data_IF_044112387139
#
_entry.id   IF_044112387139
#
_cell.length_a   1.000
_cell.length_b   1.000
_cell.length_c   1.000
_cell.angle_alpha   90.00
_cell.angle_beta   90.00
_cell.angle_gamma   90.00
#
_symmetry.space_group_name_H-M   'P 1'
#
loop_
_entity.id
_entity.type
_entity.pdbx_description
1 polymer ?
#
# COMPACT_ATOMS: atom_id res chain seq x y z
N UNK A 1 10.12 -5.32 -26.85
CA UNK A 1 9.01 -5.01 -27.05
C UNK A 1 8.92 -6.41 -26.59
N UNK A 2 8.00 -6.70 -25.43
CA UNK A 2 7.95 -8.18 -24.48
C UNK A 2 6.59 -8.49 -25.16
N UNK A 3 6.94 -9.53 -25.98
CA UNK A 3 6.21 -10.92 -26.88
C UNK A 3 6.19 -12.04 -26.19
N UNK A 4 5.12 -12.35 -25.37
CA UNK A 4 4.89 -13.59 -24.57
C UNK A 4 3.36 -14.20 -25.01
N UNK A 5 3.23 -15.09 -25.94
CA UNK A 5 2.02 -15.61 -26.62
C UNK A 5 1.03 -15.81 -25.76
N UNK A 6 0.86 -16.09 -24.54
CA UNK A 6 0.20 -16.26 -23.11
C UNK A 6 -0.47 -15.46 -22.35
N UNK A 7 0.42 -13.76 -22.40
CA UNK A 7 0.28 -13.02 -21.54
C UNK A 7 -0.75 -11.62 -22.20
N UNK A 8 -1.74 -11.98 -21.54
CA UNK A 8 -3.10 -11.28 -21.92
C UNK A 8 -3.07 -9.41 -21.08
N UNK A 9 -2.76 -8.72 -20.97
CA UNK A 9 -2.22 -7.46 -20.60
C UNK A 9 -3.56 -6.75 -20.16
N UNK A 10 -3.53 -6.91 -18.93
CA UNK A 10 -4.88 -6.36 -18.11
C UNK A 10 -4.33 -5.10 -17.27
N UNK A 11 -4.57 -4.16 -18.56
CA UNK A 11 -4.38 -2.81 -17.82
C UNK A 11 -5.44 -2.50 -16.75
N UNK A 12 -5.26 -2.86 -15.69
CA UNK A 12 -6.68 -1.40 -14.59
C UNK A 12 -6.78 -0.13 -15.03
N UNK A 13 -8.27 -0.72 -15.24
CA UNK A 13 -8.69 1.12 -15.91
C UNK A 13 -9.23 1.97 -15.32
N UNK A 14 -8.74 1.95 -13.52
CA UNK A 14 -9.09 2.37 -12.64
C UNK A 14 -7.51 3.50 -12.10
N UNK A 15 -6.66 3.28 -13.26
CA UNK A 15 -5.42 3.86 -13.05
C UNK A 15 -5.56 5.59 -13.52
N UNK A 16 -6.73 5.68 -14.02
CA UNK A 16 -6.70 7.00 -14.06
C UNK A 16 -7.32 8.08 -12.92
N UNK A 17 -7.47 7.26 -12.05
CA UNK A 17 -8.16 7.68 -10.67
C UNK A 17 -7.07 8.16 -9.91
N UNK A 18 -5.64 8.10 -10.40
CA UNK A 18 -4.21 8.07 -9.65
C UNK A 18 -3.40 8.42 -10.63
N UNK A 19 -3.02 9.68 -10.39
CA UNK A 19 -2.04 10.29 -10.67
C UNK A 19 -0.17 9.89 -10.98
N UNK A 20 0.12 9.63 -11.89
CA UNK A 20 1.60 8.70 -11.64
C UNK A 20 2.29 9.33 -10.57
N UNK A 21 2.81 10.84 -9.83
CA UNK A 21 3.17 10.50 -8.63
C UNK A 21 2.45 10.27 -7.91
N UNK A 22 1.56 10.07 -7.62
CA UNK A 22 0.90 9.46 -6.49
C UNK A 22 1.52 7.66 -6.64
N UNK A 23 1.30 6.82 -7.71
CA UNK A 23 1.18 5.43 -8.27
C UNK A 23 3.05 5.67 -7.95
N UNK A 24 4.08 6.52 -8.13
CA UNK A 24 5.29 6.17 -7.69
C UNK A 24 5.91 6.53 -6.37
N UNK A 25 5.05 7.30 -5.81
CA UNK A 25 5.10 7.68 -4.32
C UNK A 25 4.70 6.56 -3.30
N UNK A 26 3.54 5.66 -3.84
CA UNK A 26 2.93 4.80 -3.13
C UNK A 26 3.85 3.16 -3.41
N UNK A 27 4.25 2.97 -4.62
CA UNK A 27 5.42 2.37 -4.70
C UNK A 27 6.89 2.13 -3.74
N UNK A 28 7.22 3.46 -4.08
CA UNK A 28 8.43 4.21 -3.06
C UNK A 28 7.81 3.83 -1.59
N UNK A 29 6.84 4.02 -0.99
CA UNK A 29 6.14 3.79 0.23
C UNK A 29 6.34 2.27 0.77
N UNK A 30 5.46 1.73 -0.15
CA UNK A 30 5.29 0.03 -0.20
C UNK A 30 6.85 -0.62 0.32
N UNK A 31 7.61 -0.03 -0.25
CA UNK A 31 9.22 -0.49 -0.31
C UNK A 31 9.79 0.01 1.71
N UNK A 32 8.87 0.61 1.92
CA UNK A 32 9.22 1.53 2.92
C UNK A 32 10.76 2.44 2.74
N UNK A 33 10.95 3.26 1.61
CA UNK A 33 12.00 4.24 1.18
C UNK A 33 11.64 5.80 1.95
N UNK A 34 12.70 6.01 2.46
CA UNK A 34 12.78 7.53 3.07
C UNK A 34 11.26 8.43 2.70
N UNK A 35 10.63 8.87 3.03
CA UNK A 35 9.19 9.65 2.62
C UNK A 35 7.98 9.15 2.91
N UNK A 36 8.58 7.70 3.33
CA UNK A 36 6.65 6.72 3.39
C UNK A 36 5.82 7.51 4.58
N UNK A 37 6.39 7.62 5.56
CA UNK A 37 5.78 7.96 6.54
C UNK A 37 5.13 9.66 6.27
N UNK A 38 5.03 10.31 5.71
CA UNK A 38 4.61 11.71 4.40
C UNK A 38 3.68 11.54 3.69
N UNK A 39 3.67 10.38 2.60
CA UNK A 39 2.89 9.53 2.17
C UNK A 39 1.75 8.86 2.84
N UNK A 40 1.89 8.08 4.11
CA UNK A 40 0.76 7.78 4.85
C UNK A 40 -0.12 8.80 4.54
N UNK A 41 0.55 9.81 6.27
CA UNK A 41 -0.01 11.05 6.48
C UNK A 41 -1.01 11.65 5.14
N UNK A 42 -0.14 12.27 3.98
CA UNK A 42 -0.65 12.65 3.00
C UNK A 42 -1.88 12.00 2.19
N UNK A 43 -2.47 10.76 2.55
CA UNK A 43 -3.52 9.82 2.00
C UNK A 43 -4.68 10.17 3.03
N UNK A 44 -4.55 10.38 4.16
CA UNK A 44 -5.62 10.95 4.80
C UNK A 44 -6.22 9.43 5.59
N UNK A 45 -6.00 8.92 5.21
CA UNK A 45 -6.05 6.89 5.79
C UNK A 45 -6.45 6.85 7.09
N UNK A 46 -7.54 6.58 7.58
CA UNK A 46 -8.09 6.29 8.85
C UNK A 46 -8.41 4.77 9.23
N UNK A 47 -8.16 3.97 8.50
CA UNK A 47 -7.78 2.72 8.22
C UNK A 47 -6.99 1.89 6.85
N UNK A 48 -6.64 1.03 7.08
CA UNK A 48 -5.83 0.19 5.81
C UNK A 48 -5.91 -1.43 6.27
N UNK A 49 -5.60 -1.86 5.32
CA UNK A 49 -5.72 -3.50 4.96
C UNK A 49 -4.65 -3.71 4.58
N UNK A 50 -3.62 -4.70 5.28
CA UNK A 50 -2.56 -4.56 4.44
C UNK A 50 -2.57 -6.20 4.54
N UNK A 51 -1.48 -7.42 3.78
CA UNK A 51 -0.95 -8.40 4.31
C UNK A 51 -0.68 -8.74 5.53
N UNK A 52 -0.75 -9.37 5.95
CA UNK A 52 -0.22 -9.49 7.49
C UNK A 52 1.18 -9.48 7.66
N UNK A 53 2.17 -10.57 6.52
CA UNK A 53 3.11 -10.36 6.23
C UNK A 53 4.21 -9.21 5.41
N UNK A 54 3.03 -8.14 4.98
CA UNK A 54 4.15 -7.13 4.25
C UNK A 54 4.83 -6.08 5.45
N UNK A 55 6.19 -5.67 4.95
CA UNK A 55 6.55 -4.78 5.98
C UNK A 55 6.43 -3.46 6.12
N UNK A 56 4.95 -3.39 5.69
CA UNK A 56 4.25 -1.88 5.72
C UNK A 56 3.27 -1.97 6.98
N UNK A 57 2.99 -3.46 7.07
CA UNK A 57 1.77 -3.69 8.33
C UNK A 57 2.67 -3.26 9.39
N UNK A 58 3.77 -3.89 9.74
CA UNK A 58 4.52 -3.82 11.08
C UNK A 58 5.20 -2.62 10.98
N UNK A 59 5.26 -1.75 9.69
CA UNK A 59 5.97 -0.36 10.15
C UNK A 59 4.81 0.70 10.43
N UNK A 60 3.52 0.25 9.84
CA UNK A 60 2.12 1.46 10.61
C UNK A 60 1.95 1.33 12.08
N UNK A 61 2.24 -0.09 12.59
CA UNK A 61 2.12 -0.45 13.63
C UNK A 61 3.10 0.21 15.14
N UNK A 62 4.96 0.07 14.44
CA UNK A 62 5.54 0.24 15.26
C UNK A 62 6.28 1.83 15.06
N UNK A 63 5.50 2.31 14.32
CA UNK A 63 6.53 4.19 13.80
C UNK A 63 5.45 4.90 13.95
N UNK A 64 4.07 4.21 13.68
CA UNK A 64 3.37 5.51 13.50
C UNK A 64 1.68 5.67 14.13
N UNK A 65 2.15 4.27 15.50
CA UNK A 65 1.01 3.76 16.52
C UNK A 65 -0.19 3.57 15.70
N UNK A 66 0.00 2.93 14.73
CA UNK A 66 -1.54 2.36 14.29
C UNK A 66 -1.86 1.22 15.16
N UNK A 67 -3.29 0.56 15.51
CA UNK A 67 -3.86 -0.57 16.42
C UNK A 67 -4.20 -1.20 15.04
N UNK A 68 -4.03 -2.35 15.10
CA UNK A 68 -4.20 -4.16 14.78
C UNK A 68 -5.48 -4.13 15.45
N UNK A 69 -6.71 -4.13 14.80
CA UNK A 69 -8.05 -4.57 14.70
C UNK A 69 -8.60 -5.74 14.37
N UNK A 70 -8.29 -6.74 13.35
CA UNK A 70 -8.40 -7.68 13.27
C UNK A 70 -7.20 -8.41 12.06
N UNK A 71 -6.95 -9.61 12.12
CA UNK A 71 -6.14 -10.27 11.32
C UNK A 71 -7.12 -11.52 10.62
N UNK A 72 -7.47 -11.74 9.68
CA UNK A 72 -8.36 -12.82 9.06
C UNK A 72 -7.54 -13.31 7.64
N UNK A 73 -7.50 -14.47 7.13
CA UNK A 73 -7.05 -14.58 5.65
C UNK A 73 -6.05 -14.20 4.99
N UNK A 74 -5.20 -14.35 6.26
CA UNK A 74 -3.54 -13.56 5.75
C UNK A 74 -3.59 -11.75 5.42
N UNK A 75 -4.62 -11.23 6.01
CA UNK A 75 -4.69 -9.95 5.66
C UNK A 75 -5.10 -9.28 7.27
N UNK A 76 -4.23 -8.51 7.82
CA UNK A 76 -4.64 -7.09 8.87
C UNK A 76 -5.49 -5.96 8.96
N UNK A 77 -6.15 -5.79 9.05
CA UNK A 77 -6.62 -4.51 9.69
C UNK A 77 -6.45 -3.97 10.38
N UNK A 78 -5.63 -2.61 10.33
CA UNK A 78 -5.49 -1.75 11.17
C UNK A 78 -6.09 0.05 11.06
N UNK A 79 -6.26 0.89 12.04
CA UNK A 79 -6.87 1.62 11.97
C UNK A 79 -5.80 2.82 12.83
N UNK A 80 -6.03 3.60 12.49
CA UNK A 80 -4.94 5.35 12.99
C UNK A 80 -5.07 5.37 14.44
N UNK A 81 -4.57 6.05 14.90
CA UNK A 81 -4.53 6.50 16.09
C UNK A 81 -5.80 7.27 16.55
#
# INVERSE_FOLDING_TARGET
MLTQPNLTVAVDTRTYLYDYDYLVAQGRARGLRPGWQAFVAATGAGAAVLPTEDPMTLALVQQLDWTERQRTDGYTLLVAP
#
